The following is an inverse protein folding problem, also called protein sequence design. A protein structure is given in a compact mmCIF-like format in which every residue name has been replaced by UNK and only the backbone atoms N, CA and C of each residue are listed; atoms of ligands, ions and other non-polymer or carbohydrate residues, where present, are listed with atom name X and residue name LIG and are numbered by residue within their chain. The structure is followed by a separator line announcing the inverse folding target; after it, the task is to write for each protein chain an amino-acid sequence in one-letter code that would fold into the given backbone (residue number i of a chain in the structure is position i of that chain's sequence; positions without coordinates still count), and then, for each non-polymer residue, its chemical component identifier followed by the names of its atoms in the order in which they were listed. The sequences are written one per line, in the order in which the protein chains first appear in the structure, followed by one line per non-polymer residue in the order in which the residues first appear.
data_IF_178444923956
#
_entry.id   IF_178444923956
#
_cell.length_a   1.000
_cell.length_b   1.000
_cell.length_c   1.000
_cell.angle_alpha   90.00
_cell.angle_beta   90.00
_cell.angle_gamma   90.00
#
_symmetry.space_group_name_H-M   'P 1'
#
loop_
_entity.id
_entity.type
_entity.pdbx_description
1 polymer ?
#
# COMPACT_ATOMS: atom_id res chain seq x y z
N UNK A 1 2.31 14.65 -7.67
CA UNK A 1 1.09 14.19 -7.08
C UNK A 1 1.17 13.87 -6.39
N UNK A 2 -0.21 13.93 -5.21
CA UNK A 2 -0.15 13.39 -3.81
C UNK A 2 -1.19 11.97 -4.27
N UNK A 3 -0.73 10.63 -3.56
CA UNK A 3 -1.27 9.83 -3.47
C UNK A 3 -2.31 9.27 -2.38
N UNK A 4 -1.61 9.78 -1.84
CA UNK A 4 -2.68 9.33 -0.47
C UNK A 4 -2.32 10.68 0.86
N UNK A 5 -3.39 11.43 1.24
CA UNK A 5 -3.66 12.11 2.53
C UNK A 5 -4.29 11.52 3.32
N UNK A 6 -4.26 11.21 4.88
CA UNK A 6 -5.00 10.41 5.65
C UNK A 6 -4.53 10.94 7.21
N UNK A 7 -5.22 11.43 8.25
CA UNK A 7 -5.53 11.44 9.49
C UNK A 7 -6.07 10.30 10.29
N UNK A 8 -6.33 9.04 9.42
CA UNK A 8 -7.08 7.85 9.97
C UNK A 8 -6.21 6.47 9.55
N UNK A 9 -5.17 6.35 9.31
CA UNK A 9 -3.98 5.51 9.41
C UNK A 9 -3.98 5.12 10.62
N UNK A 10 -3.45 3.67 10.01
CA UNK A 10 -3.66 2.59 11.66
C UNK A 10 -1.89 2.56 11.30
N UNK A 11 -0.98 2.73 12.58
CA UNK A 11 0.35 2.75 12.32
C UNK A 11 0.81 1.20 12.75
N UNK A 12 1.79 0.34 12.34
CA UNK A 12 1.75 -1.08 12.27
C UNK A 12 2.79 -0.88 12.59
N UNK A 13 3.16 -1.70 13.92
CA UNK A 13 4.57 -1.87 14.38
C UNK A 13 5.22 -3.32 14.54
N UNK A 14 6.36 -3.66 13.73
CA UNK A 14 6.77 -4.70 13.62
C UNK A 14 7.80 -5.04 13.93
N UNK A 15 7.92 -5.58 15.42
CA UNK A 15 9.49 -6.29 15.63
C UNK A 15 10.43 -5.22 15.63
N UNK A 16 11.06 -5.28 15.00
CA UNK A 16 12.36 -4.29 14.99
C UNK A 16 12.31 -3.67 13.54
N UNK A 17 11.33 -3.56 12.70
CA UNK A 17 11.25 -2.69 11.60
C UNK A 17 10.60 -1.58 11.61
N UNK A 18 11.09 -0.69 10.88
CA UNK A 18 10.62 0.44 11.03
C UNK A 18 8.59 0.77 10.64
N UNK A 19 8.24 1.85 11.15
CA UNK A 19 6.63 1.76 11.39
C UNK A 19 6.10 1.28 9.94
N UNK A 20 5.14 0.49 9.34
CA UNK A 20 4.00 1.11 8.25
C UNK A 20 2.78 1.65 8.96
N UNK A 21 2.14 1.83 7.69
CA UNK A 21 1.13 2.83 7.79
C UNK A 21 0.39 2.84 6.67
N UNK A 22 -0.95 1.89 7.08
CA UNK A 22 -2.28 1.66 6.71
C UNK A 22 -2.96 2.73 6.55
N UNK A 23 -3.58 3.52 5.02
CA UNK A 23 -3.90 3.81 4.86
C UNK A 23 -5.85 3.81 4.64
N UNK A 24 -6.99 3.61 5.11
CA UNK A 24 -8.03 3.51 4.70
C UNK A 24 -8.54 3.84 3.11
N UNK A 25 -8.69 3.32 2.10
CA UNK A 25 -9.01 3.05 0.85
C UNK A 25 -9.55 4.67 0.60
N UNK A 26 -10.75 4.85 1.41
CA UNK A 26 -10.91 6.29 1.10
C UNK A 26 -10.18 7.94 1.16
N UNK A 27 -8.85 7.62 1.70
CA UNK A 27 -7.98 8.43 1.48
C UNK A 27 -6.78 8.38 0.72
N UNK A 28 -6.59 7.15 0.03
CA UNK A 28 -6.17 7.24 -1.28
C UNK A 28 -6.91 7.01 -2.42
N UNK A 29 -5.81 7.45 -3.50
CA UNK A 29 -6.38 7.76 -4.82
C UNK A 29 -5.64 6.62 -5.52
N UNK A 30 -7.18 5.55 -5.25
CA UNK A 30 -7.18 4.60 -5.81
C UNK A 30 -7.03 4.23 -7.48
N UNK A 31 -7.43 5.37 -7.75
CA UNK A 31 -7.28 5.54 -9.39
C UNK A 31 -6.32 5.70 -10.02
N UNK A 32 -4.90 5.61 -9.58
CA UNK A 32 -3.64 5.95 -9.70
C UNK A 32 -2.88 4.42 -9.49
N UNK A 33 -3.60 3.76 -8.61
CA UNK A 33 -3.38 2.02 -8.49
C UNK A 33 -3.48 1.10 -9.20
N UNK A 34 -3.13 0.01 -9.72
CA UNK A 34 -3.05 -0.58 -10.53
C UNK A 34 -2.82 -2.13 -9.96
N UNK A 35 -3.54 -3.01 -9.85
CA UNK A 35 -3.23 -4.36 -9.18
C UNK A 35 -2.21 -5.15 -9.72
N UNK A 36 -1.41 -5.86 -9.39
CA UNK A 36 0.07 -6.15 -10.15
C UNK A 36 -0.58 -8.11 -9.87
N UNK A 37 -0.22 -8.85 -10.88
CA UNK A 37 0.02 -10.28 -10.32
C UNK A 37 0.51 -10.53 -8.85
N UNK A 38 1.52 -10.01 -8.49
CA UNK A 38 2.48 -9.80 -7.38
C UNK A 38 1.95 -10.65 -6.07
N UNK A 39 2.34 -11.01 -5.48
CA UNK A 39 1.78 -11.72 -4.05
C UNK A 39 3.17 -12.45 -2.98
N UNK A 40 2.69 -11.91 -2.07
CA UNK A 40 3.69 -12.16 -0.37
C UNK A 40 2.68 -12.81 0.53
N UNK A 41 3.01 -13.79 0.95
CA UNK A 41 2.25 -14.43 2.07
C UNK A 41 3.44 -14.11 3.34
N UNK A 42 2.77 -13.15 4.53
CA UNK A 42 3.15 -13.25 6.15
C UNK A 42 1.78 -14.31 6.68
N UNK A 43 2.71 -15.11 8.05
CA UNK A 43 2.36 -15.53 8.75
C UNK A 43 1.51 -15.29 9.34
N UNK A 44 1.46 -13.96 9.51
CA UNK A 44 0.43 -13.22 10.73
C UNK A 44 -0.77 -12.90 9.83
N UNK A 45 -0.77 -12.28 8.58
CA UNK A 45 -1.84 -11.25 8.20
C UNK A 45 -1.95 -11.94 6.65
N UNK A 46 -1.60 -12.89 6.47
CA UNK A 46 -1.85 -13.43 4.90
C UNK A 46 -1.50 -13.08 3.90
N UNK A 47 -1.99 -13.11 2.92
CA UNK A 47 -1.78 -12.77 1.58
C UNK A 47 -2.12 -11.31 1.24
N UNK A 48 -0.53 -10.76 0.67
CA UNK A 48 -0.84 -9.26 0.20
C UNK A 48 -0.52 -9.31 -1.02
N UNK A 49 -1.45 -8.30 -1.55
CA UNK A 49 -2.02 -7.74 -2.65
C UNK A 49 -1.09 -6.54 -3.51
N UNK A 50 -0.17 -6.97 -4.18
CA UNK A 50 0.51 -5.69 -4.39
C UNK A 50 -0.21 -4.53 -5.70
N UNK A 51 0.61 -3.21 -5.82
CA UNK A 51 -0.44 -2.57 -6.56
C UNK A 51 0.90 -1.64 -7.41
N UNK A 52 1.11 -1.03 -8.82
CA UNK A 52 1.95 -0.41 -9.43
C UNK A 52 0.91 1.12 -8.86
N UNK A 53 2.06 2.49 -8.91
CA UNK A 53 1.51 3.39 -8.43
C UNK A 53 1.67 4.23 -9.25
N UNK A 54 0.80 4.78 -10.71
CA UNK A 54 1.39 5.78 -11.42
C UNK A 54 1.40 7.76 -10.57
N UNK A 55 2.86 8.03 -11.18
CA UNK A 55 2.24 9.40 -10.37
C UNK A 55 2.82 10.77 -11.58
N UNK A 56 2.00 11.23 -12.13
CA UNK A 56 2.58 11.76 -12.96
C UNK A 56 3.19 10.70 -14.34
N UNK A 57 4.57 11.43 -14.81
CA UNK A 57 5.17 10.55 -15.80
C UNK A 57 5.81 8.93 -15.01
N UNK A 58 5.97 8.84 -14.24
CA UNK A 58 6.89 8.08 -13.11
C UNK A 58 5.23 6.94 -12.42
N UNK A 59 5.73 5.42 -13.32
CA UNK A 59 5.16 4.37 -12.49
C UNK A 59 5.61 4.01 -11.79
N UNK A 60 5.99 3.78 -10.16
CA UNK A 60 6.52 2.77 -9.52
C UNK A 60 5.94 1.08 -9.48
N UNK A 61 6.67 0.35 -9.60
CA UNK A 61 6.04 -1.02 -9.62
C UNK A 61 6.24 -1.27 -8.38
N UNK A 62 5.11 -2.34 -8.10
CA UNK A 62 5.03 -2.86 -7.24
C UNK A 62 5.25 -2.02 -5.53
N UNK A 63 4.70 -1.25 -5.36
CA UNK A 63 4.63 0.10 -4.49
C UNK A 63 4.08 0.34 -3.67
N UNK A 64 2.29 -0.61 -3.97
CA UNK A 64 2.11 -0.25 -2.84
C UNK A 64 1.41 -1.81 -2.63
N UNK A 65 0.89 -2.07 -0.88
CA UNK A 65 0.64 -3.01 -0.81
C UNK A 65 -1.06 -3.27 0.16
N UNK A 66 -1.46 -4.24 -0.14
CA UNK A 66 -3.07 -4.56 1.21
C UNK A 66 -2.57 -6.05 1.53
N UNK A 67 -3.73 -6.14 2.82
CA UNK A 67 -3.94 -7.53 3.18
C UNK A 67 -5.66 -7.63 3.00
N UNK A 68 -6.16 -8.18 1.69
CA UNK A 68 -7.60 -8.17 1.61
C UNK A 68 -8.03 -9.11 3.22
#
# INVERSE_FOLDING_TARGET
VTVADSRRTVRVLETSGAPCYYFPPADVRMDLLSRTPSSTVCEWKGLAAYFDVAAGAVTAADAAWSYP
#
